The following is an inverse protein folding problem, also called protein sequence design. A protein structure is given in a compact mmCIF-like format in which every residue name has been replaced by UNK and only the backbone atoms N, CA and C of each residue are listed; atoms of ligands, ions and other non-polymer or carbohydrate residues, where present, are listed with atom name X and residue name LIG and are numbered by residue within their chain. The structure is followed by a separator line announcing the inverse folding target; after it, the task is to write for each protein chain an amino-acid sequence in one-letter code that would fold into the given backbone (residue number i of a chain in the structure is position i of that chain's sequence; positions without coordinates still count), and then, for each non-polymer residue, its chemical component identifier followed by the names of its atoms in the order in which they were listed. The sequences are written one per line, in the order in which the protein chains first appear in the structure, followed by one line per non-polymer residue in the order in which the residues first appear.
data_IF_462236654839
#
_entry.id   IF_462236654839
#
_cell.length_a   1.000
_cell.length_b   1.000
_cell.length_c   1.000
_cell.angle_alpha   90.00
_cell.angle_beta   90.00
_cell.angle_gamma   90.00
#
_symmetry.space_group_name_H-M   'P 1'
#
loop_
_entity.id
_entity.type
_entity.pdbx_description
1 polymer ?
#
# COMPACT_ATOMS: atom_id res chain seq x y z
N UNK A 1 9.76 13.67 25.48
CA UNK A 1 10.35 14.38 24.23
C UNK A 1 9.19 13.77 22.90
N UNK A 2 8.76 14.46 22.23
CA UNK A 2 7.94 14.41 21.27
C UNK A 2 8.67 14.17 20.20
N UNK A 3 8.73 13.11 19.50
CA UNK A 3 9.25 12.48 17.94
C UNK A 3 8.26 13.40 17.05
N UNK A 4 8.71 13.61 16.52
CA UNK A 4 8.13 14.55 15.00
C UNK A 4 8.64 13.68 13.98
N UNK A 5 7.75 13.00 13.20
CA UNK A 5 8.16 11.89 12.03
C UNK A 5 8.16 13.19 10.75
N UNK A 6 8.34 13.30 9.51
CA UNK A 6 8.54 13.69 8.08
C UNK A 6 8.00 13.55 7.31
N UNK A 7 6.67 13.41 6.93
CA UNK A 7 6.33 12.56 6.09
C UNK A 7 5.82 13.56 4.88
N UNK A 8 5.36 13.32 3.44
CA UNK A 8 5.45 14.25 2.22
C UNK A 8 3.48 13.69 1.88
N UNK A 9 2.68 14.48 1.27
CA UNK A 9 1.41 15.12 1.24
C UNK A 9 1.14 13.57 0.14
N UNK A 10 1.25 12.35 0.61
CA UNK A 10 1.41 11.58 -0.48
C UNK A 10 -0.34 11.68 -1.35
N UNK A 11 -1.15 11.64 -0.72
CA UNK A 11 -2.22 11.81 -1.80
C UNK A 11 -2.35 12.83 -3.47
N UNK A 12 -1.23 14.08 -2.66
CA UNK A 12 -1.17 14.61 -3.71
C UNK A 12 0.30 14.15 -5.11
N UNK A 13 1.41 13.71 -4.37
CA UNK A 13 2.52 13.13 -4.73
C UNK A 13 2.53 11.66 -5.48
N UNK A 14 1.91 10.76 -4.45
CA UNK A 14 2.43 9.33 -5.16
C UNK A 14 1.11 8.82 -5.55
N UNK A 15 1.66 7.81 -6.31
CA UNK A 15 0.76 6.68 -6.89
C UNK A 15 0.38 5.60 -5.91
N UNK A 16 -0.44 4.81 -6.17
CA UNK A 16 -0.03 3.77 -5.53
C UNK A 16 0.68 2.83 -5.57
N UNK A 17 1.55 2.50 -7.23
CA UNK A 17 2.49 2.03 -7.17
C UNK A 17 3.96 2.28 -6.15
N UNK A 18 3.47 2.89 -5.83
CA UNK A 18 4.67 4.39 -4.63
C UNK A 18 5.65 5.01 -5.53
N UNK A 19 5.02 5.32 -6.99
CA UNK A 19 6.07 6.30 -7.85
C UNK A 19 5.44 7.57 -7.80
N UNK A 20 6.83 8.49 -7.32
CA UNK A 20 5.71 9.72 -7.88
C UNK A 20 5.49 10.29 -8.78
N UNK A 21 4.10 10.54 -8.62
CA UNK A 21 2.93 11.16 -9.96
C UNK A 21 4.03 11.64 -11.43
N UNK A 22 4.87 12.61 -11.32
CA UNK A 22 5.89 13.58 -12.27
C UNK A 22 6.71 12.79 -12.49
N UNK A 23 7.40 11.72 -11.83
CA UNK A 23 8.77 11.25 -12.48
C UNK A 23 8.31 9.62 -12.12
N UNK A 24 8.43 8.81 -13.11
CA UNK A 24 8.05 7.66 -12.67
C UNK A 24 8.87 6.58 -12.26
N UNK A 25 10.25 7.09 -12.53
CA UNK A 25 11.38 6.59 -12.14
C UNK A 25 12.29 6.75 -10.65
N UNK A 26 10.89 7.47 -9.61
CA UNK A 26 11.38 8.07 -8.79
C UNK A 26 10.23 7.40 -7.67
N UNK A 27 10.46 7.33 -6.92
CA UNK A 27 10.02 5.81 -5.55
C UNK A 27 9.82 6.35 -4.30
N UNK A 28 9.18 6.21 -3.56
CA UNK A 28 9.12 6.73 -2.26
C UNK A 28 8.78 5.52 -1.33
N UNK A 29 9.06 5.16 -0.08
CA UNK A 29 8.90 4.44 1.08
C UNK A 29 9.04 4.40 2.54
N UNK A 30 7.86 3.72 3.08
CA UNK A 30 8.44 3.77 4.45
C UNK A 30 7.68 4.27 4.61
N UNK A 31 7.85 5.43 6.01
CA UNK A 31 7.10 6.16 6.82
C UNK A 31 7.17 7.80 5.93
N UNK A 32 7.93 8.18 5.63
CA UNK A 32 7.91 9.47 4.58
C UNK A 32 6.71 9.04 4.04
N UNK A 33 5.98 8.37 3.16
CA UNK A 33 5.01 8.36 2.65
C UNK A 33 3.75 8.03 3.42
N UNK A 34 3.48 8.10 4.80
CA UNK A 34 2.60 8.20 5.52
C UNK A 34 1.90 6.86 6.63
N UNK A 35 3.38 5.56 6.02
CA UNK A 35 2.75 4.06 6.56
C UNK A 35 3.58 4.47 7.62
N UNK A 36 3.38 3.66 8.96
CA UNK A 36 3.77 4.14 10.07
C UNK A 36 4.05 2.50 10.81
N UNK A 37 5.44 2.20 11.43
CA UNK A 37 5.29 0.78 12.02
C UNK A 37 6.39 0.20 11.06
N UNK A 38 7.30 -0.94 11.81
CA UNK A 38 8.51 -1.20 11.12
C UNK A 38 7.90 -2.48 9.93
N UNK A 39 7.05 -3.20 10.06
CA UNK A 39 6.07 -4.16 8.96
C UNK A 39 5.48 -2.86 7.63
N UNK A 40 4.82 -2.10 8.41
CA UNK A 40 4.47 -1.50 7.27
C UNK A 40 5.43 -0.80 6.21
N UNK A 41 6.35 0.01 6.88
CA UNK A 41 7.34 0.51 6.13
C UNK A 41 8.51 -0.72 5.61
N UNK A 42 8.04 -1.78 5.34
CA UNK A 42 9.27 -2.52 5.32
C UNK A 42 8.32 -3.13 3.70
N UNK A 43 7.20 -3.63 4.03
CA UNK A 43 6.37 -3.97 2.80
C UNK A 43 6.45 -2.55 2.24
N UNK A 44 6.25 -1.65 2.79
CA UNK A 44 5.85 -0.18 1.60
C UNK A 44 7.22 -0.66 0.62
N UNK A 45 8.47 -0.58 1.13
CA UNK A 45 9.72 -0.65 0.34
C UNK A 45 9.62 -2.08 -0.43
N UNK A 46 9.43 -3.43 0.30
CA UNK A 46 9.14 -4.47 -1.13
C UNK A 46 8.47 -4.00 -1.99
N UNK A 47 6.91 -3.35 -1.75
CA UNK A 47 6.52 -2.93 -2.64
C UNK A 47 7.12 -1.92 -4.09
N UNK A 48 7.63 -1.07 -3.70
CA UNK A 48 8.19 0.08 -4.39
C UNK A 48 9.59 -0.72 -4.65
N UNK A 49 10.41 -0.98 -4.43
CA UNK A 49 11.38 -1.94 -4.86
C UNK A 49 11.02 -3.04 -6.26
N UNK A 50 9.89 -3.87 -6.00
CA UNK A 50 9.32 -4.29 -7.00
C UNK A 50 8.73 -3.64 -8.20
N UNK A 51 8.13 -2.71 -8.52
CA UNK A 51 7.97 -1.68 -9.17
C UNK A 51 8.52 -1.23 -9.85
N UNK A 52 9.90 -0.50 -8.88
CA UNK A 52 10.67 0.34 -9.25
C UNK A 52 11.90 -1.31 -10.59
N UNK A 53 12.06 -2.32 -10.35
CA UNK A 53 12.33 -3.04 -10.93
C UNK A 53 11.46 -3.64 -12.36
N UNK A 54 9.86 -3.42 -11.94
CA UNK A 54 9.51 -3.49 -13.35
C UNK A 54 9.62 -2.37 -14.41
N UNK A 55 9.40 -1.31 -14.19
CA UNK A 55 9.64 0.14 -14.33
C UNK A 55 10.77 0.08 -15.22
N UNK A 56 12.36 -0.57 -14.94
CA UNK A 56 13.62 -0.30 -15.40
C UNK A 56 13.77 -1.51 -16.34
N UNK A 57 12.60 -2.64 -16.36
CA UNK A 57 12.41 -3.76 -17.26
C UNK A 57 11.39 -3.46 -18.54
N UNK A 58 10.34 -2.59 -18.11
CA UNK A 58 9.90 -1.99 -19.00
C UNK A 58 8.62 -2.90 -19.10
N UNK A 59 8.22 -3.00 -17.46
CA UNK A 59 7.35 -4.20 -17.34
C UNK A 59 6.09 -3.51 -16.62
N UNK A 60 4.82 -3.64 -16.71
CA UNK A 60 3.71 -2.94 -15.76
C UNK A 60 4.15 -2.98 -14.70
N UNK A 61 3.69 -1.97 -13.69
CA UNK A 61 3.73 -2.23 -12.37
C UNK A 61 2.71 -2.67 -11.26
N UNK A 62 3.17 -3.13 -9.98
CA UNK A 62 1.98 -4.30 -9.87
C UNK A 62 1.55 -3.25 -8.62
N UNK A 63 0.22 -3.07 -8.72
CA UNK A 63 -0.73 -2.21 -7.71
C UNK A 63 -1.96 -3.45 -6.95
N UNK A 64 -1.35 -3.89 -6.16
CA UNK A 64 -2.45 -5.12 -5.53
C UNK A 64 -3.65 -4.85 -5.12
N UNK A 65 -4.18 -3.20 -4.58
CA UNK A 65 -5.48 -2.59 -4.50
C UNK A 65 -6.12 -3.04 -3.26
N UNK A 66 -6.59 -2.72 -2.66
CA UNK A 66 -7.39 -2.80 -1.19
C UNK A 66 -7.83 -3.54 -0.72
N UNK A 67 -8.16 -4.79 -1.49
CA UNK A 67 -8.59 -6.07 -0.96
C UNK A 67 -7.66 -7.13 -0.19
N UNK A 68 -5.96 -6.24 -0.22
CA UNK A 68 -4.88 -6.88 0.47
C UNK A 68 -4.59 -5.70 1.57
N UNK A 69 -3.87 -6.45 2.34
CA UNK A 69 -3.53 -5.36 3.33
C UNK A 69 -2.37 -4.80 2.59
N UNK A 70 -1.45 -5.50 2.08
CA UNK A 70 0.12 -4.45 1.14
C UNK A 70 -0.96 -3.40 0.05
N UNK A 71 -1.91 -3.73 -0.26
CA UNK A 71 -2.07 -2.75 -1.41
C UNK A 71 -3.10 -1.46 -0.92
N UNK A 72 -3.83 -1.86 0.03
CA UNK A 72 -4.53 -1.43 1.28
C UNK A 72 -3.94 0.10 1.88
N UNK A 73 -2.93 -0.04 2.14
CA UNK A 73 -1.81 0.96 2.79
C UNK A 73 -1.55 1.84 1.65
N UNK A 74 -1.10 1.29 0.53
CA UNK A 74 -0.93 2.07 -0.72
C UNK A 74 -2.19 2.86 -0.92
N UNK A 75 -3.29 1.76 -1.15
CA UNK A 75 -4.37 2.90 -1.45
C UNK A 75 -4.87 3.97 -0.36
N UNK A 76 -4.71 3.85 1.16
CA UNK A 76 -5.15 4.47 1.86
C UNK A 76 -4.55 6.08 1.54
N UNK A 77 -2.80 5.74 1.02
CA UNK A 77 -1.84 6.78 1.53
C UNK A 77 -2.32 7.50 0.28
N UNK A 78 -2.85 7.50 -0.74
CA UNK A 78 -2.89 8.04 -2.20
C UNK A 78 -3.92 8.25 -2.46
N UNK A 79 -5.87 7.64 -1.81
CA UNK A 79 -6.80 8.34 -1.69
C UNK A 79 -7.25 9.17 -0.73
N UNK A 80 -6.37 9.45 0.45
CA UNK A 80 -7.06 10.22 1.61
C UNK A 80 -6.94 11.42 1.58
N UNK A 81 -7.87 11.97 2.17
CA UNK A 81 -8.06 13.51 1.97
C UNK A 81 -6.76 14.64 2.11
N UNK A 82 -6.24 15.12 1.06
CA UNK A 82 -4.75 15.56 0.91
C UNK A 82 -4.74 16.70 2.03
N UNK A 83 -5.71 17.65 2.35
CA UNK A 83 -5.53 18.42 3.65
C UNK A 83 -5.69 18.24 4.44
N UNK A 84 -5.99 16.84 5.29
CA UNK A 84 -6.05 16.01 6.68
C UNK A 84 -5.21 15.03 6.82
N UNK A 85 -4.19 14.79 5.50
CA UNK A 85 -3.89 13.72 5.72
C UNK A 85 -2.63 13.24 6.86
N UNK A 86 -3.00 12.52 7.38
CA UNK A 86 -2.24 11.68 8.61
C UNK A 86 -1.57 10.67 8.58
N UNK A 87 -0.29 9.91 8.78
CA UNK A 87 0.14 8.69 8.73
C UNK A 87 -0.97 7.79 9.85
N UNK A 88 -0.31 6.87 9.28
CA UNK A 88 -1.36 5.55 9.80
C UNK A 88 -0.34 4.16 10.18
N UNK A 89 -0.53 3.46 10.76
CA UNK A 89 -1.21 1.92 11.31
C UNK A 89 -1.73 1.27 10.20
N UNK A 90 -1.15 0.08 9.91
CA UNK A 90 -2.20 -1.07 9.31
C UNK A 90 -3.38 -1.40 10.17
N UNK A 91 -3.96 -1.36 9.49
CA UNK A 91 -5.82 -1.67 10.34
C UNK A 91 -6.15 -2.26 9.40
N UNK A 92 -7.64 -3.47 10.00
CA UNK A 92 -8.45 -3.98 8.89
C UNK A 92 -9.57 -2.65 8.28
N UNK A 93 -9.43 -1.46 9.03
CA UNK A 93 -10.50 -0.79 8.78
C UNK A 93 -10.49 -0.02 7.39
N UNK A 94 -8.82 -0.34 6.90
CA UNK A 94 -8.85 0.77 4.93
C UNK A 94 -9.05 -0.82 4.50
N UNK A 95 -9.00 -1.96 4.80
CA UNK A 95 -8.89 -3.12 3.80
C UNK A 95 -10.47 -3.26 3.09
N UNK A 96 -10.92 -3.71 1.83
CA UNK A 96 -12.23 -3.86 1.80
C UNK A 96 -12.13 -5.38 1.64
N UNK A 97 -13.23 -6.05 2.06
CA UNK A 97 -14.15 -7.58 1.88
C UNK A 97 -14.84 -7.70 0.57
N UNK A 98 -14.26 -8.94 -0.27
CA UNK A 98 -15.13 -9.24 -1.22
C UNK A 98 -16.30 -9.77 -0.55
N UNK A 99 -17.60 -9.72 -0.56
CA UNK A 99 -19.00 -9.91 -0.75
C UNK A 99 -19.59 -9.29 0.74
N UNK A 100 -20.70 -9.75 1.02
CA UNK A 100 -20.99 -9.19 2.19
C UNK A 100 -20.75 -10.55 3.55
N UNK A 101 -20.01 -9.64 4.89
CA UNK A 101 -19.80 -10.85 5.90
C UNK A 101 -20.79 -10.27 7.09
N UNK A 102 -21.49 -11.05 7.98
CA UNK A 102 -21.71 -10.67 9.41
C UNK A 102 -20.49 -10.01 9.94
N UNK A 103 -21.02 -9.21 10.97
CA UNK A 103 -19.79 -8.20 11.23
C UNK A 103 -19.13 -9.13 12.62
N UNK A 104 -19.51 -10.03 12.63
CA UNK A 104 -18.33 -11.30 13.82
C UNK A 104 -17.45 -12.20 12.41
N UNK A 105 -17.98 -12.17 11.79
CA UNK A 105 -16.90 -12.95 10.57
C UNK A 105 -16.22 -12.00 9.87
N UNK A 106 -16.34 -10.66 9.66
CA UNK A 106 -15.28 -10.04 9.07
C UNK A 106 -13.97 -10.19 9.05
N UNK A 107 -13.59 -10.02 10.87
CA UNK A 107 -12.03 -10.67 11.14
C UNK A 107 -11.35 -11.80 10.52
N UNK A 108 -12.13 -12.69 10.33
CA UNK A 108 -11.65 -14.10 9.82
C UNK A 108 -11.53 -14.38 8.63
N UNK A 109 -12.20 -12.83 7.76
CA UNK A 109 -12.00 -12.98 5.82
C UNK A 109 -10.81 -12.64 5.64
N UNK A 110 -10.60 -11.27 6.33
CA UNK A 110 -9.52 -10.48 5.56
C UNK A 110 -7.98 -11.55 5.19
N UNK A 111 -7.38 -12.01 6.23
CA UNK A 111 -6.36 -12.78 6.11
C UNK A 111 -6.50 -14.04 4.99
N UNK A 112 -7.26 -14.90 4.63
CA UNK A 112 -7.69 -15.71 3.70
C UNK A 112 -7.65 -14.92 2.22
N UNK A 113 -8.30 -13.84 1.99
CA UNK A 113 -8.50 -13.00 1.39
C UNK A 113 -7.16 -12.71 0.55
N UNK A 114 -6.13 -12.16 1.58
CA UNK A 114 -5.17 -11.46 0.94
C UNK A 114 -4.17 -12.28 0.45
N UNK A 115 -4.26 -13.67 1.36
CA UNK A 115 -3.47 -14.28 1.46
C UNK A 115 -3.58 -15.58 -0.12
N UNK A 116 -4.71 -15.64 -0.95
CA UNK A 116 -5.74 -15.51 -2.39
C UNK A 116 -4.79 -14.50 -3.30
N UNK A 117 -5.22 -13.34 -3.15
CA UNK A 117 -4.64 -12.46 -3.67
C UNK A 117 -3.19 -12.33 -4.22
N UNK A 118 -2.56 -12.57 -2.85
CA UNK A 118 -0.90 -12.38 -2.91
C UNK A 118 -0.62 -13.37 -4.14
N UNK A 119 -1.27 -14.58 -3.91
CA UNK A 119 -0.88 -15.95 -4.39
C UNK A 119 -1.00 -15.72 -5.86
N UNK A 120 -1.87 -15.25 -5.76
CA UNK A 120 -2.65 -14.76 -7.58
C UNK A 120 -1.41 -13.81 -7.95
N UNK A 121 -1.08 -13.23 -7.62
CA UNK A 121 -0.07 -12.17 -7.93
C UNK A 121 1.14 -12.53 -7.77
N UNK A 122 1.65 -13.52 -7.43
CA UNK A 122 3.07 -14.14 -7.72
C UNK A 122 3.11 -15.14 -8.62
N UNK A 123 1.89 -15.71 -8.52
CA UNK A 123 1.64 -17.02 -9.76
C UNK A 123 1.72 -15.91 -11.13
N UNK A 124 1.45 -14.84 -11.21
CA UNK A 124 1.17 -14.21 -12.62
C UNK A 124 2.37 -13.35 -13.09
N UNK A 125 3.46 -13.37 -11.53
CA UNK A 125 4.77 -12.60 -11.82
C UNK A 125 5.10 -10.82 -11.59
N UNK A 126 3.84 -10.81 -11.26
CA UNK A 126 3.85 -9.20 -10.79
C UNK A 126 4.26 -8.92 -9.33
N UNK A 127 4.53 -9.71 -8.92
CA UNK A 127 5.00 -9.48 -7.22
C UNK A 127 5.99 -10.82 -7.23
#
# INVERSE_FOLDING_TARGET
VMHRNTYINSPIYLKESYQFKDRDTLFFAGQMTGVEGYIESSASGMLAGINLAHVMHNEKVCIPGPLTMLGAMSHYITHADSKHFQPMNANFGIMHLEGAFKKKDRKNAYAPQSERIIQELMDSHEL
#
